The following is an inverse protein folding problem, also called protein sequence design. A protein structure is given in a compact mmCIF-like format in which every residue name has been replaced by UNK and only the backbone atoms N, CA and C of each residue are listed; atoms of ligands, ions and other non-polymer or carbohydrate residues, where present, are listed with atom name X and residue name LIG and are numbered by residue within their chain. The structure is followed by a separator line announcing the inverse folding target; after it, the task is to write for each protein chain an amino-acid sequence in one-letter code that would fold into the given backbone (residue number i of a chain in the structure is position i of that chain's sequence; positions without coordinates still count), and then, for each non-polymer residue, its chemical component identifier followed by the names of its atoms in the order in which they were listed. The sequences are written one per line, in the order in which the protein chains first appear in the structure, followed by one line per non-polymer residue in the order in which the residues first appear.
data_IF_080468464266
#
_entry.id   IF_080468464266
#
_cell.length_a   1.000
_cell.length_b   1.000
_cell.length_c   1.000
_cell.angle_alpha   90.00
_cell.angle_beta   90.00
_cell.angle_gamma   90.00
#
_symmetry.space_group_name_H-M   'P 1'
#
loop_
_entity.id
_entity.type
_entity.pdbx_description
1 polymer ?
#
# COMPACT_ATOMS: atom_id res chain seq x y z
N UNK A 1 -21.35 26.11 -8.17
CA UNK A 1 -20.63 25.99 -7.28
C UNK A 1 -19.91 24.39 -8.04
N UNK A 2 -19.39 24.72 -8.73
CA UNK A 2 -18.43 23.45 -9.72
C UNK A 2 -17.82 23.02 -8.72
N UNK A 3 -17.99 21.54 -8.28
CA UNK A 3 -17.14 20.65 -7.70
C UNK A 3 -15.67 20.60 -8.52
N UNK A 4 -14.91 20.57 -8.68
CA UNK A 4 -13.50 20.37 -9.04
C UNK A 4 -13.08 18.91 -9.13
N UNK A 5 -14.05 18.04 -9.49
CA UNK A 5 -13.82 16.47 -9.50
C UNK A 5 -12.35 16.05 -10.05
N UNK A 6 -11.62 16.80 -10.39
CA UNK A 6 -10.28 16.50 -10.50
C UNK A 6 -8.99 16.69 -9.55
N UNK A 7 -9.78 16.69 -8.62
CA UNK A 7 -8.74 16.41 -7.11
C UNK A 7 -9.27 15.27 -6.96
N UNK A 8 -8.90 14.31 -7.18
CA UNK A 8 -8.92 12.79 -6.75
C UNK A 8 -7.94 12.65 -5.61
N UNK A 9 -8.01 13.39 -4.44
CA UNK A 9 -7.68 13.80 -3.39
C UNK A 9 -6.72 12.09 -3.03
N UNK A 10 -5.82 12.08 -3.74
CA UNK A 10 -5.40 10.43 -3.93
C UNK A 10 -4.54 9.77 -2.37
N UNK A 11 -5.29 10.54 -1.16
CA UNK A 11 -5.38 10.02 0.33
C UNK A 11 -5.61 8.47 0.39
N UNK A 12 -6.97 7.97 -0.33
CA UNK A 12 -7.71 6.43 -0.25
C UNK A 12 -6.65 5.40 -1.10
N UNK A 13 -5.82 5.82 -2.30
CA UNK A 13 -5.05 4.56 -2.74
C UNK A 13 -3.48 4.35 -2.40
N UNK A 14 -2.97 5.43 -1.53
CA UNK A 14 -1.92 5.62 -0.96
C UNK A 14 -1.31 4.61 0.18
N UNK A 15 -2.11 4.06 0.47
CA UNK A 15 -1.96 3.25 1.73
C UNK A 15 -2.76 1.95 1.66
N UNK A 16 -1.47 0.80 2.32
CA UNK A 16 -2.24 -0.40 2.63
C UNK A 16 -2.59 -0.89 4.21
N UNK A 17 -3.88 -1.37 4.00
CA UNK A 17 -4.41 -1.18 5.59
C UNK A 17 -3.89 -2.66 5.47
N UNK A 18 -3.14 -2.93 7.14
CA UNK A 18 -2.81 -4.08 7.33
C UNK A 18 -3.40 -5.46 8.18
N UNK A 19 -4.75 -4.35 8.26
CA UNK A 19 -6.12 -5.42 8.81
C UNK A 19 -6.58 -5.74 7.62
N UNK A 20 -6.71 -5.48 6.72
CA UNK A 20 -7.54 -5.77 5.43
C UNK A 20 -6.57 -7.08 4.57
N UNK A 21 -6.97 -8.31 5.00
CA UNK A 21 -6.23 -9.19 4.53
C UNK A 21 -6.48 -9.06 2.91
N UNK A 22 -7.46 -8.08 2.62
CA UNK A 22 -7.13 -8.20 0.68
C UNK A 22 -6.36 -7.33 0.35
N UNK A 23 -6.55 -6.32 1.16
CA UNK A 23 -5.27 -5.35 0.34
C UNK A 23 -4.16 -5.99 0.46
N UNK A 24 -3.56 -6.46 1.92
CA UNK A 24 -2.29 -7.08 2.12
C UNK A 24 -2.00 -8.27 1.06
N UNK A 25 -2.94 -9.34 0.40
CA UNK A 25 -2.78 -9.90 -0.45
C UNK A 25 -2.62 -9.15 -1.83
N UNK A 26 -3.23 -8.46 -2.31
CA UNK A 26 -3.49 -7.63 -3.45
C UNK A 26 -1.82 -7.01 -3.60
N UNK A 27 -1.74 -5.99 -2.40
CA UNK A 27 -0.01 -5.70 -2.58
C UNK A 27 0.99 -6.85 -2.79
N UNK A 28 0.76 -7.94 -2.10
CA UNK A 28 1.23 -8.85 -2.02
C UNK A 28 1.48 -10.09 -3.63
N UNK A 29 0.21 -9.46 -4.28
CA UNK A 29 0.42 -10.31 -5.52
C UNK A 29 0.98 -9.33 -6.42
N UNK A 30 0.98 -7.99 -6.11
CA UNK A 30 1.45 -7.28 -6.98
C UNK A 30 2.94 -6.81 -7.09
N UNK A 31 3.17 -7.13 -6.41
CA UNK A 31 5.00 -7.49 -5.86
C UNK A 31 5.94 -8.42 -6.07
N UNK A 32 4.56 -9.85 -6.26
CA UNK A 32 5.82 -11.05 -6.19
C UNK A 32 5.96 -11.46 -4.80
N UNK A 33 5.29 -11.08 -3.57
CA UNK A 33 6.16 -11.29 -2.34
C UNK A 33 4.86 -12.29 -1.24
N UNK A 34 5.22 -12.66 -0.34
CA UNK A 34 4.64 -13.50 0.52
C UNK A 34 3.69 -12.49 1.11
N UNK A 35 2.41 -12.36 1.31
CA UNK A 35 1.23 -11.70 2.42
C UNK A 35 2.23 -10.94 3.56
N UNK A 36 3.07 -11.91 4.46
CA UNK A 36 3.64 -11.57 5.60
C UNK A 36 5.11 -10.77 5.26
N UNK A 37 5.34 -10.63 4.18
CA UNK A 37 6.20 -9.20 3.69
C UNK A 37 5.80 -8.39 3.67
N UNK A 38 4.71 -7.94 3.30
CA UNK A 38 3.95 -7.21 3.12
C UNK A 38 3.91 -6.48 4.82
N UNK A 39 3.12 -7.24 5.44
CA UNK A 39 2.90 -6.88 6.81
C UNK A 39 3.94 -6.75 7.72
N UNK A 40 5.41 -7.16 7.31
CA UNK A 40 6.44 -6.52 7.91
C UNK A 40 7.25 -5.61 7.77
N UNK A 41 7.00 -5.29 6.27
CA UNK A 41 7.68 -3.95 5.38
C UNK A 41 6.33 -3.02 5.98
N UNK A 42 4.98 -3.31 6.53
CA UNK A 42 4.07 -1.80 7.01
C UNK A 42 4.48 -1.72 8.41
N UNK A 43 4.86 -3.06 9.19
CA UNK A 43 5.71 -2.76 10.68
C UNK A 43 6.74 -1.95 10.57
N UNK A 44 7.91 -2.54 9.56
CA UNK A 44 8.54 -1.57 9.71
C UNK A 44 8.66 0.33 9.00
N UNK A 45 8.10 0.46 7.58
CA UNK A 45 8.18 1.59 7.27
C UNK A 45 7.41 2.22 6.91
N UNK A 46 5.92 1.95 7.76
CA UNK A 46 4.54 1.91 7.91
C UNK A 46 3.68 1.54 6.71
N UNK A 47 2.64 2.04 6.92
CA UNK A 47 1.48 1.37 5.79
C UNK A 47 1.29 2.16 4.44
N UNK A 48 2.62 3.00 4.37
CA UNK A 48 2.74 3.62 3.13
C UNK A 48 2.63 2.86 1.89
N UNK A 49 2.10 2.27 0.69
CA UNK A 49 1.96 2.11 -0.45
C UNK A 49 3.71 2.17 -1.20
N UNK A 50 4.28 3.43 -1.37
CA UNK A 50 5.41 3.70 -1.93
C UNK A 50 6.50 3.23 -0.99
N UNK A 51 6.08 3.79 0.30
CA UNK A 51 7.74 3.13 1.21
C UNK A 51 7.78 1.38 1.43
N UNK A 52 6.85 0.75 1.58
CA UNK A 52 6.13 -0.87 1.39
C UNK A 52 6.88 -1.00 0.13
N UNK A 53 6.49 -0.55 -0.93
CA UNK A 53 7.00 -1.05 -2.55
C UNK A 53 8.51 -1.06 -2.00
N UNK A 54 8.81 0.13 -2.25
CA UNK A 54 10.62 0.80 -2.08
C UNK A 54 11.22 -0.57 -1.22
N UNK A 55 10.45 -0.45 0.44
CA UNK A 55 11.17 -1.63 1.22
C UNK A 55 11.29 -3.32 0.33
N UNK A 56 10.28 -3.41 -0.20
CA UNK A 56 9.99 -4.82 -0.86
C UNK A 56 10.88 -4.73 -1.95
N UNK A 57 10.90 -3.97 -2.98
CA UNK A 57 11.81 -3.76 -4.17
C UNK A 57 13.41 -3.82 -4.19
N UNK A 58 13.43 -3.00 -2.98
CA UNK A 58 15.24 -2.24 -2.30
C UNK A 58 15.82 -4.03 -1.54
N UNK A 59 15.17 -5.00 -1.19
CA UNK A 59 16.17 -5.99 -0.51
C UNK A 59 15.70 -7.25 -1.56
#
# INVERSE_FOLDING_TARGET
MADDKTKQDGRDDSRIDANDVNEVYYAATKLGVASQVILNAIAEVGNKREDVERYVKGN
#
